data_IF_266441336503
#
_entry.id   IF_266441336503
#
_cell.length_a   1.000
_cell.length_b   1.000
_cell.length_c   1.000
_cell.angle_alpha   90.00
_cell.angle_beta   90.00
_cell.angle_gamma   90.00
#
_symmetry.space_group_name_H-M   'P 1'
#
loop_
_entity.id
_entity.type
_entity.pdbx_description
1 polymer ?
#
# COMPACT_ATOMS: atom_id res chain seq x y z
N UNK A 1 -23.40 -9.19 1.33
CA UNK A 1 -23.03 -10.35 2.27
C UNK A 1 -21.57 -10.43 1.97
N UNK A 2 -21.05 -9.82 3.25
CA UNK A 2 -19.41 -9.90 3.28
C UNK A 2 -19.45 -11.45 3.32
N UNK A 3 -18.83 -11.63 2.36
CA UNK A 3 -18.32 -13.38 2.33
C UNK A 3 -17.07 -13.44 2.83
N UNK A 4 -16.92 -13.86 4.09
CA UNK A 4 -16.08 -13.99 5.45
C UNK A 4 -15.09 -15.15 4.60
N UNK A 5 -14.11 -14.58 3.53
CA UNK A 5 -12.84 -14.89 3.64
C UNK A 5 -11.84 -15.14 4.31
N UNK A 6 -11.28 -16.31 4.23
CA UNK A 6 -10.34 -16.45 5.58
C UNK A 6 -8.98 -15.49 5.06
N UNK A 7 -8.62 -15.27 5.93
CA UNK A 7 -7.18 -14.50 5.26
C UNK A 7 -6.14 -15.18 5.30
N UNK A 8 -6.19 -16.45 4.29
CA UNK A 8 -5.01 -17.05 4.14
C UNK A 8 -3.79 -16.82 3.08
N UNK A 9 -2.83 -17.03 2.85
CA UNK A 9 -1.82 -16.90 1.66
C UNK A 9 -2.67 -17.54 0.27
N UNK A 10 -2.93 -17.01 -0.63
CA UNK A 10 -3.50 -17.16 -1.88
C UNK A 10 -4.33 -16.43 -2.98
N UNK A 11 -5.12 -17.32 -3.74
CA UNK A 11 -5.59 -16.60 -5.02
C UNK A 11 -7.16 -16.70 -4.26
N UNK A 12 -8.09 -16.06 -4.01
CA UNK A 12 -9.05 -16.44 -3.57
C UNK A 12 -10.41 -15.14 -4.91
N UNK A 13 -11.17 -16.11 -5.18
CA UNK A 13 -12.48 -15.30 -5.82
C UNK A 13 -13.48 -14.54 -4.89
N UNK A 14 -13.34 -13.61 -5.66
CA UNK A 14 -14.16 -12.09 -4.62
C UNK A 14 -15.23 -12.57 -5.39
N UNK A 15 -16.10 -12.60 -6.47
CA UNK A 15 -16.70 -12.58 -7.33
C UNK A 15 -16.46 -11.88 -8.71
N UNK A 16 -17.72 -11.93 -9.92
CA UNK A 16 -17.95 -11.60 -10.92
C UNK A 16 -16.05 -11.06 -11.79
N UNK A 17 -15.98 -12.60 -11.38
CA UNK A 17 -14.35 -12.44 -12.30
C UNK A 17 -13.51 -11.37 -11.24
N UNK A 18 -13.43 -11.09 -10.28
CA UNK A 18 -12.62 -10.47 -9.32
C UNK A 18 -11.60 -11.16 -8.70
N UNK A 19 -10.92 -11.12 -8.07
CA UNK A 19 -9.90 -12.23 -7.46
C UNK A 19 -8.98 -11.33 -6.50
N UNK A 20 -8.58 -11.87 -5.62
CA UNK A 20 -7.15 -11.01 -4.69
C UNK A 20 -6.76 -12.18 -4.03
N UNK A 21 -5.10 -12.08 -4.32
CA UNK A 21 -4.48 -12.53 -3.75
C UNK A 21 -3.70 -12.25 -2.38
N UNK A 22 -3.77 -13.06 -1.45
CA UNK A 22 -3.97 -12.42 0.06
C UNK A 22 -2.21 -12.94 0.30
N UNK A 23 -1.61 -12.42 1.22
CA UNK A 23 0.03 -12.68 2.09
C UNK A 23 -0.41 -12.20 3.52
N UNK A 24 -0.94 -12.91 4.45
CA UNK A 24 -0.74 -12.79 5.48
C UNK A 24 0.67 -12.79 6.10
N UNK A 25 1.05 -12.39 6.86
CA UNK A 25 0.02 -11.62 8.43
C UNK A 25 -0.23 -9.71 7.74
N UNK A 26 -0.20 -9.22 6.62
CA UNK A 26 -0.24 -8.22 5.97
C UNK A 26 0.67 -7.22 6.08
N UNK A 27 1.86 -7.76 7.19
CA UNK A 27 2.71 -6.98 7.85
C UNK A 27 3.61 -5.93 6.36
N UNK A 28 5.00 -5.94 7.02
CA UNK A 28 5.70 -5.02 6.03
C UNK A 28 6.09 -6.08 4.73
N UNK A 29 6.15 -5.36 3.94
CA UNK A 29 6.20 -6.03 2.49
C UNK A 29 5.15 -7.41 1.95
N UNK A 30 4.44 -7.42 2.90
CA UNK A 30 3.11 -8.91 2.99
C UNK A 30 1.96 -7.98 2.35
N UNK A 31 2.47 -7.50 1.05
CA UNK A 31 1.15 -6.52 0.25
C UNK A 31 0.16 -7.99 -0.58
N UNK A 32 -1.08 -7.12 -0.56
CA UNK A 32 -2.21 -8.21 -1.63
C UNK A 32 -1.87 -7.29 -2.83
N UNK A 33 -2.57 -8.42 -3.95
CA UNK A 33 -2.21 -7.98 -5.23
C UNK A 33 -3.63 -8.43 -5.59
N UNK A 34 -4.52 -7.80 -6.77
CA UNK A 34 -5.40 -8.44 -7.42
C UNK A 34 -5.50 -8.85 -8.58
N UNK A 35 -6.67 -9.45 -9.51
CA UNK A 35 -6.73 -10.12 -10.54
C UNK A 35 -8.19 -9.87 -10.86
N UNK A 36 -8.46 -8.71 -12.42
CA UNK A 36 -9.82 -8.82 -12.71
C UNK A 36 -10.10 -9.25 -14.00
N UNK A 37 -10.85 -10.74 -14.29
CA UNK A 37 -10.76 -11.58 -15.22
C UNK A 37 -11.99 -10.97 -16.12
N UNK A 38 -11.66 -10.73 -17.95
CA UNK A 38 -12.41 -9.95 -18.40
C UNK A 38 -12.39 -11.28 -19.52
N UNK A 39 -13.22 -11.28 -21.22
CA UNK A 39 -13.55 -11.51 -22.03
C UNK A 39 -12.23 -11.55 -22.41
N UNK A 40 -11.18 -13.19 -22.67
CA UNK A 40 -9.66 -12.48 -23.47
C UNK A 40 -8.79 -12.09 -23.13
N UNK A 41 -8.95 -11.28 -21.81
CA UNK A 41 -7.89 -10.13 -21.28
C UNK A 41 -8.21 -10.18 -19.78
N UNK A 42 -7.37 -10.09 -19.27
CA UNK A 42 -7.38 -9.50 -17.93
C UNK A 42 -6.31 -8.21 -17.60
N UNK A 43 -6.40 -7.89 -16.00
CA UNK A 43 -5.83 -6.73 -15.65
C UNK A 43 -5.27 -7.11 -14.30
N UNK A 44 -4.29 -7.08 -13.78
CA UNK A 44 -3.30 -7.53 -12.80
C UNK A 44 -3.63 -6.04 -12.12
N UNK A 45 -3.80 -5.91 -10.62
CA UNK A 45 -3.50 -4.89 -9.89
C UNK A 45 -2.19 -4.96 -8.95
N UNK A 46 -1.09 -4.20 -8.88
CA UNK A 46 0.04 -4.24 -8.47
C UNK A 46 0.94 -5.99 -8.73
N UNK A 47 1.75 -6.12 -8.32
CA UNK A 47 2.48 -7.07 -8.03
C UNK A 47 3.38 -7.22 -6.78
N UNK A 48 4.12 -7.82 -6.70
CA UNK A 48 4.58 -8.27 -4.84
C UNK A 48 6.05 -7.89 -4.97
N UNK A 49 6.73 -8.09 -3.73
CA UNK A 49 7.82 -7.27 -2.79
C UNK A 49 9.30 -8.10 -4.05
N UNK A 50 9.20 -9.24 -4.06
CA UNK A 50 10.24 -9.72 -4.66
C UNK A 50 9.97 -10.47 -5.89
N UNK A 51 10.55 -11.65 -6.42
CA UNK A 51 10.02 -11.98 -7.57
C UNK A 51 9.78 -13.33 -7.61
N UNK A 52 10.06 -13.98 -6.16
CA UNK A 52 9.48 -15.42 -5.72
C UNK A 52 8.32 -15.05 -5.38
N UNK A 53 7.95 -14.10 -4.75
CA UNK A 53 6.59 -13.90 -4.58
C UNK A 53 5.62 -13.66 -5.51
N UNK A 54 6.16 -12.85 -6.27
CA UNK A 54 5.65 -12.40 -7.29
C UNK A 54 5.46 -14.01 -8.92
N UNK A 55 6.03 -14.83 -8.82
CA UNK A 55 6.20 -15.79 -9.61
C UNK A 55 5.24 -16.80 -8.91
N UNK A 56 4.84 -16.65 -7.90
CA UNK A 56 4.11 -17.76 -7.24
C UNK A 56 3.15 -17.32 -7.11
N UNK A 57 2.54 -15.77 -6.95
CA UNK A 57 0.99 -15.05 -7.21
C UNK A 57 0.85 -15.42 -9.18
N UNK A 58 1.52 -15.22 -10.06
CA UNK A 58 1.14 -15.55 -10.92
C UNK A 58 1.04 -16.65 -11.65
N UNK A 59 1.75 -17.83 -10.74
CA UNK A 59 1.57 -19.14 -10.74
C UNK A 59 0.07 -20.07 -10.16
N UNK A 60 0.08 -18.92 -9.21
CA UNK A 60 -1.88 -19.19 -8.88
C UNK A 60 -2.51 -18.71 -9.94
N UNK A 61 -2.33 -17.56 -10.36
CA UNK A 61 -3.40 -17.10 -11.67
C UNK A 61 -3.58 -18.19 -13.16
N UNK A 62 -2.14 -18.91 -13.10
CA UNK A 62 -2.08 -19.57 -14.31
C UNK A 62 -3.02 -20.28 -15.02
N UNK A 63 -4.02 -20.90 -14.40
CA UNK A 63 -5.40 -21.24 -14.78
C UNK A 63 -6.51 -20.34 -15.71
N UNK A 64 -6.21 -18.82 -14.71
CA UNK A 64 -7.27 -17.77 -15.69
C UNK A 64 -6.61 -17.42 -16.34
N UNK A 65 -5.38 -16.58 -16.38
CA UNK A 65 -4.24 -16.30 -17.22
C UNK A 65 -4.38 -16.95 -18.64
N UNK A 66 -4.24 -17.77 -18.71
CA UNK A 66 -4.15 -18.77 -20.06
C UNK A 66 -5.01 -18.78 -20.94
N UNK A 67 -6.29 -18.48 -20.21
CA UNK A 67 -7.25 -17.83 -21.11
C UNK A 67 -7.93 -16.41 -21.35
N UNK A 68 -7.27 -15.78 -20.63
CA UNK A 68 -7.52 -14.40 -20.19
C UNK A 68 -6.00 -13.88 -19.88
N UNK A 69 -4.90 -13.75 -20.75
CA UNK A 69 -3.74 -13.20 -20.51
C UNK A 69 -4.18 -12.07 -19.70
N UNK A 70 -2.90 -11.71 -19.28
CA UNK A 70 -2.43 -10.48 -18.15
C UNK A 70 -2.17 -9.35 -19.67
N UNK A 71 -3.17 -8.16 -20.07
CA UNK A 71 -3.17 -7.47 -21.00
C UNK A 71 -2.94 -5.75 -20.55
N UNK A 72 -3.13 -5.55 -19.15
CA UNK A 72 -2.78 -4.69 -18.58
C UNK A 72 -2.58 -5.04 -16.72
N UNK A 73 -1.03 -3.89 -16.39
CA UNK A 73 -1.25 -3.95 -14.65
C UNK A 73 -0.84 -2.82 -14.36
N UNK A 74 -2.17 -2.58 -12.84
CA UNK A 74 -1.65 -1.18 -12.75
C UNK A 74 -1.04 -1.16 -11.28
N UNK A 75 -0.30 -0.33 -10.88
CA UNK A 75 0.67 -0.43 -9.81
C UNK A 75 -0.38 1.18 -9.34
N UNK A 76 -1.03 0.83 -8.00
CA UNK A 76 -1.82 1.66 -7.17
C UNK A 76 -0.65 2.94 -6.95
N UNK A 77 0.88 2.07 -6.57
CA UNK A 77 1.61 3.36 -6.09
C UNK A 77 2.90 2.80 -6.39
N UNK A 78 3.53 3.60 -5.23
CA UNK A 78 5.42 3.36 -5.45
C UNK A 78 6.05 2.67 -5.06
N UNK A 79 5.28 2.06 -3.67
CA UNK A 79 6.43 1.63 -3.45
C UNK A 79 6.83 -0.38 -3.69
N UNK A 80 8.05 -1.09 -3.27
CA UNK A 80 7.98 -2.04 -4.40
C UNK A 80 7.41 -3.08 -4.12
N UNK A 81 7.05 -3.31 -2.77
CA UNK A 81 6.03 -4.17 -2.55
C UNK A 81 4.82 -4.39 -3.63
N UNK A 82 4.55 -3.43 -4.31
CA UNK A 82 3.62 -3.28 -5.14
C UNK A 82 3.82 -3.35 -6.65
N UNK A 83 5.14 -3.03 -6.85
CA UNK A 83 6.06 -3.01 -8.23
C UNK A 83 7.43 -3.61 -8.62
N UNK A 84 7.74 -4.72 -7.59
CA UNK A 84 9.47 -4.64 -7.66
C UNK A 84 8.86 -6.03 -8.85
N UNK A 85 8.07 -6.56 -8.44
CA UNK A 85 7.66 -7.90 -9.30
C UNK A 85 7.27 -7.60 -10.95
N UNK A 86 7.14 -6.37 -11.42
CA UNK A 86 6.63 -5.73 -12.20
C UNK A 86 7.64 -6.44 -13.54
N UNK A 87 8.27 -6.80 -13.75
CA UNK A 87 9.22 -7.16 -14.74
C UNK A 87 8.97 -8.84 -15.15
N UNK A 88 8.05 -9.36 -14.59
CA UNK A 88 7.59 -11.16 -14.66
C UNK A 88 6.15 -10.79 -15.59
N UNK A 89 5.77 -9.80 -15.55
CA UNK A 89 4.57 -9.50 -16.41
C UNK A 89 4.42 -8.97 -17.68
N UNK A 90 5.07 -9.95 -18.69
CA UNK A 90 5.78 -9.69 -19.60
C UNK A 90 4.50 -9.68 -20.95
N UNK A 91 4.68 -8.03 -21.82
CA UNK A 91 3.68 -7.75 -22.84
C UNK A 91 2.68 -7.07 -22.29
N UNK A 92 2.09 -7.36 -20.97
CA UNK A 92 1.29 -6.37 -20.39
C UNK A 92 1.86 -4.75 -20.97
N UNK A 93 0.69 -3.90 -20.87
CA UNK A 93 0.67 -2.01 -20.71
C UNK A 93 0.68 -2.25 -18.71
N UNK A 94 1.87 -1.63 -18.50
CA UNK A 94 1.81 -0.68 -17.01
C UNK A 94 1.57 0.32 -16.67
N UNK A 95 0.51 0.83 -16.14
CA UNK A 95 -0.39 2.02 -16.12
C UNK A 95 0.11 2.35 -14.33
N UNK A 96 0.20 3.49 -14.01
CA UNK A 96 0.09 4.40 -12.70
C UNK A 96 -0.21 5.70 -12.80
N UNK A 97 -0.28 6.32 -11.78
CA UNK A 97 -0.20 7.75 -11.72
C UNK A 97 0.99 8.45 -12.25
N UNK A 98 1.20 9.41 -12.97
CA UNK A 98 2.30 10.12 -13.44
C UNK A 98 3.23 10.08 -11.76
N UNK A 99 2.75 10.78 -10.57
CA UNK A 99 3.56 11.23 -9.24
C UNK A 99 3.89 9.73 -8.82
N UNK A 100 3.04 8.43 -8.63
CA UNK A 100 3.66 7.35 -9.25
C UNK A 100 4.98 6.78 -9.75
N UNK A 101 4.55 6.83 -10.60
CA UNK A 101 5.98 6.61 -11.96
C UNK A 101 7.04 7.52 -11.80
N UNK A 102 7.26 8.36 -11.22
CA UNK A 102 8.55 8.92 -10.80
C UNK A 102 8.98 8.75 -9.86
N UNK A 103 8.18 8.88 -8.40
CA UNK A 103 8.79 8.26 -6.89
C UNK A 103 9.26 6.64 -6.92
N UNK A 104 8.60 5.59 -8.19
CA UNK A 104 9.02 4.85 -8.14
C UNK A 104 10.62 4.54 -8.39
N UNK A 105 11.27 5.39 -9.03
CA UNK A 105 12.74 5.74 -9.12
C UNK A 105 13.62 6.35 -7.80
N UNK A 106 12.80 6.36 -7.00
CA UNK A 106 13.35 7.48 -5.82
C UNK A 106 14.10 5.84 -4.87
N UNK A 107 13.42 4.61 -4.69
CA UNK A 107 13.83 3.51 -3.87
C UNK A 107 13.72 2.50 -4.85
N UNK A 108 15.10 2.39 -5.32
CA UNK A 108 15.39 1.42 -6.20
C UNK A 108 15.53 -0.16 -5.85
N UNK A 109 15.35 -1.33 -5.93
CA UNK A 109 15.54 -2.54 -5.20
C UNK A 109 17.03 -2.76 -4.78
N UNK A 110 17.97 -2.25 -5.61
CA UNK A 110 19.26 -2.62 -4.77
C UNK A 110 19.62 -1.33 -4.00
N UNK A 111 18.57 -0.56 -3.23
CA UNK A 111 19.21 0.31 -2.19
C UNK A 111 18.41 -0.64 -1.12
N UNK A 112 17.61 -1.39 -1.45
CA UNK A 112 16.87 -2.01 0.24
C UNK A 112 17.98 -3.43 0.26
N UNK A 113 18.35 -4.30 -0.71
CA UNK A 113 19.44 -4.91 -1.25
C UNK A 113 20.88 -4.75 -0.28
N UNK A 114 21.24 -3.77 -0.57
CA UNK A 114 22.02 -2.75 0.06
C UNK A 114 22.49 -2.90 1.60
N UNK A 115 20.75 -2.02 2.08
CA UNK A 115 20.53 -2.23 3.22
C UNK A 115 20.42 -3.50 4.17
N UNK A 116 19.97 -4.82 3.52
CA UNK A 116 20.01 -5.74 3.96
C UNK A 116 21.14 -6.48 4.31
N UNK A 117 22.03 -6.24 3.74
CA UNK A 117 23.50 -6.76 3.42
C UNK A 117 24.25 -6.02 4.31
N UNK A 118 23.86 -4.84 4.97
CA UNK A 118 25.00 -4.19 5.77
C UNK A 118 25.47 -4.71 6.84
N UNK A 119 26.84 -4.19 7.19
CA UNK A 119 27.03 -5.04 8.57
C UNK A 119 26.17 -4.49 9.77
N UNK A 120 25.95 -4.84 10.84
CA UNK A 120 26.16 -4.57 12.44
C UNK A 120 24.86 -3.65 12.36
N UNK A 121 24.56 -2.92 13.15
CA UNK A 121 23.40 -2.31 13.58
C UNK A 121 21.77 -2.05 12.54
N UNK A 122 22.89 -1.48 11.39
CA UNK A 122 21.81 -0.80 10.12
C UNK A 122 21.57 -2.23 9.47
N UNK A 123 22.10 -3.06 9.00
CA UNK A 123 21.52 -4.15 8.63
C UNK A 123 20.90 -5.36 9.17
N UNK A 124 21.46 -5.38 10.75
CA UNK A 124 20.39 -5.70 11.88
C UNK A 124 18.89 -4.69 11.73
N UNK A 125 19.16 -3.70 12.04
CA UNK A 125 17.78 -3.32 11.72
C UNK A 125 17.11 -3.43 10.56
N UNK A 126 17.39 -3.19 9.20
CA UNK A 126 16.69 -3.58 7.80
C UNK A 126 16.35 -5.04 7.38
N UNK A 127 17.33 -5.95 8.28
CA UNK A 127 16.73 -6.94 8.09
C UNK A 127 16.05 -8.02 9.53
N UNK A 128 15.51 -6.87 10.20
CA UNK A 128 14.43 -7.08 11.30
C UNK A 128 12.60 -6.92 10.14
N UNK A 129 12.95 -5.98 9.48
CA UNK A 129 11.59 -5.70 8.94
C UNK A 129 11.27 -6.47 7.12
N UNK A 130 12.62 -6.34 6.41
CA UNK A 130 13.06 -7.07 4.93
C UNK A 130 13.33 -7.82 4.88
N UNK A 131 14.23 -9.23 5.80
CA UNK A 131 14.62 -10.09 6.13
C UNK A 131 14.31 -11.16 5.13
N UNK A 132 12.91 -10.95 4.95
CA UNK A 132 12.11 -12.42 4.28
C UNK A 132 12.06 -12.54 2.79
N UNK A 133 12.47 -11.03 2.42
CA UNK A 133 12.46 -10.66 1.12
C UNK A 133 14.24 -10.94 0.03
N UNK A 134 13.84 -10.95 -1.12
CA UNK A 134 15.11 -11.03 -1.86
C UNK A 134 14.59 -9.98 -3.10
N UNK A 135 15.94 -9.06 -2.53
CA UNK A 135 15.80 -7.79 -3.78
C UNK A 135 16.99 -8.22 -4.93
N UNK A 136 17.40 -9.43 -4.59
CA UNK A 136 18.99 -9.60 -6.15
C UNK A 136 18.11 -9.79 -7.33
N UNK A 137 18.49 -9.40 -8.60
CA UNK A 137 18.33 -9.62 -9.63
C UNK A 137 16.62 -8.91 -10.10
N UNK A 138 16.40 -7.97 -8.84
CA UNK A 138 14.74 -6.96 -9.58
C UNK A 138 15.13 -6.08 -10.52
N UNK A 139 15.10 -6.05 -11.40
CA UNK A 139 14.92 -5.03 -12.88
C UNK A 139 13.80 -3.81 -12.82
N UNK A 140 13.95 -2.85 -11.73
CA UNK A 140 13.13 -1.97 -12.13
C UNK A 140 12.64 -1.48 -13.71
N UNK A 141 10.74 -1.84 -13.32
CA UNK A 141 10.39 -1.96 -14.70
C UNK A 141 8.71 -0.98 -14.58
N UNK A 142 9.52 0.26 -15.06
CA UNK A 142 8.65 1.66 -14.52
C UNK A 142 7.25 1.28 -15.31
N UNK A 143 6.18 2.45 -14.98
CA UNK A 143 5.09 2.58 -16.16
C UNK A 143 5.32 2.72 -17.51
N UNK A 144 4.63 2.34 -18.68
CA UNK A 144 4.69 2.51 -19.81
C UNK A 144 3.45 3.64 -20.31
N UNK A 145 2.34 3.35 -19.46
CA UNK A 145 1.44 4.69 -19.29
C UNK A 145 1.25 5.57 -18.28
N UNK A 146 1.01 6.59 -18.65
CA UNK A 146 1.10 7.39 -17.19
C UNK A 146 -0.83 8.13 -16.96
N UNK A 147 -1.39 8.62 -15.93
CA UNK A 147 -1.99 9.16 -16.05
C UNK A 147 -2.23 10.45 -14.58
N UNK A 148 -3.46 11.37 -14.63
CA UNK A 148 -3.63 12.20 -13.57
C UNK A 148 -4.91 12.59 -13.61
N UNK A 149 -5.38 12.39 -11.87
CA UNK A 149 -6.53 12.22 -11.62
C UNK A 149 -7.53 11.51 -11.79
N UNK A 150 -7.68 11.33 -13.15
CA UNK A 150 -8.60 9.85 -13.59
C UNK A 150 -8.47 9.23 -15.11
N UNK A 151 -8.36 7.94 -14.84
CA UNK A 151 -8.25 7.33 -16.44
C UNK A 151 -9.83 6.14 -16.25
N UNK A 152 -10.24 5.60 -16.87
CA UNK A 152 -11.40 5.03 -17.66
C UNK A 152 -10.56 3.60 -18.14
N UNK A 153 -10.25 3.01 -18.13
CA UNK A 153 -9.94 1.44 -19.20
C UNK A 153 -11.07 0.21 -19.08
N UNK A 154 -10.42 -0.39 -20.36
CA UNK A 154 -11.54 -1.51 -20.98
C UNK A 154 -10.47 -2.57 -20.69
N UNK A 155 -10.97 -3.53 -20.43
CA UNK A 155 -9.89 -5.14 -20.39
C UNK A 155 -11.06 -6.19 -20.37
N UNK A 156 -10.91 -6.82 -21.64
CA UNK A 156 -11.66 -8.25 -21.79
C UNK A 156 -13.37 -7.38 -21.81
N UNK A 157 -13.93 -6.68 -21.68
CA UNK A 157 -15.42 -6.21 -22.22
C UNK A 157 -15.73 -5.35 -20.45
N UNK A 158 -14.79 -5.35 -19.27
CA UNK A 158 -14.89 -4.69 -18.43
C UNK A 158 -14.22 -3.51 -18.27
N UNK A 159 -15.19 -2.37 -17.66
CA UNK A 159 -14.44 -1.01 -17.83
C UNK A 159 -14.38 -0.96 -16.03
N UNK A 160 -12.77 -0.87 -16.15
CA UNK A 160 -12.27 -0.49 -14.56
C UNK A 160 -11.92 1.15 -14.75
N UNK A 161 -11.99 1.99 -13.50
CA UNK A 161 -12.11 3.32 -13.23
C UNK A 161 -10.99 3.25 -11.92
N UNK A 162 -9.65 3.92 -12.56
CA UNK A 162 -8.70 4.12 -12.04
C UNK A 162 -8.71 5.98 -11.50
N UNK A 163 -8.56 5.74 -10.13
CA UNK A 163 -8.58 6.94 -9.68
C UNK A 163 -7.16 7.56 -9.03
N UNK A 164 -6.87 8.34 -8.92
CA UNK A 164 -5.83 8.96 -8.61
C UNK A 164 -6.19 9.68 -7.01
N UNK A 165 -5.83 9.53 -5.84
CA UNK A 165 -6.59 9.56 -4.44
C UNK A 165 -5.09 9.86 -4.09
N UNK A 166 -4.09 9.98 -4.34
CA UNK A 166 -2.86 10.64 -4.08
C UNK A 166 -2.68 12.01 -3.91
N UNK A 167 -1.69 12.94 -3.26
CA UNK A 167 -0.65 12.58 -2.33
C UNK A 167 -1.67 12.33 -1.01
N UNK A 168 -1.09 10.82 -0.45
CA UNK A 168 -2.14 9.73 0.62
C UNK A 168 -0.83 9.01 1.78
N UNK A 169 -0.96 8.12 0.96
CA UNK A 169 0.38 7.62 1.64
C UNK A 169 1.61 7.57 0.98
N UNK A 170 1.51 7.80 -0.74
CA UNK A 170 2.72 8.27 -1.39
C UNK A 170 2.42 9.39 -2.17
N UNK A 171 3.05 9.57 -3.07
CA UNK A 171 2.99 10.88 -3.50
C UNK A 171 1.66 10.82 -4.91
N UNK A 172 0.95 9.80 -5.36
CA UNK A 172 0.61 9.44 -6.56
C UNK A 172 -0.52 8.14 -6.17
N UNK A 173 -0.94 7.81 -5.30
CA UNK A 173 -1.96 6.58 -4.52
C UNK A 173 -3.26 6.59 -5.59
N UNK A 174 -3.26 5.64 -6.39
CA UNK A 174 -4.72 4.77 -6.98
C UNK A 174 -5.48 3.87 -6.58
N UNK A 175 -6.53 4.11 -6.41
CA UNK A 175 -7.21 3.29 -6.43
C UNK A 175 -8.01 2.41 -7.88
N UNK A 176 -8.52 1.00 -7.87
CA UNK A 176 -8.97 0.40 -8.90
C UNK A 176 -10.67 0.15 -8.83
N UNK A 177 -11.01 0.72 -9.52
CA UNK A 177 -12.36 0.42 -9.10
C UNK A 177 -13.45 -0.60 -9.95
N UNK A 178 -13.72 -1.44 -9.91
CA UNK A 178 -14.70 -2.57 -10.57
C UNK A 178 -16.44 -2.37 -10.35
N UNK A 179 -16.97 -1.44 -11.48
CA UNK A 179 -18.39 -0.90 -10.71
C UNK A 179 -19.06 -1.87 -10.86
N UNK A 180 -19.32 -2.77 -11.94
CA UNK A 180 -20.00 -4.15 -12.22
C UNK A 180 -20.14 -4.66 -11.50
N UNK A 181 -18.64 -5.30 -10.93
CA UNK A 181 -18.18 -6.01 -9.63
C UNK A 181 -18.70 -5.81 -8.16
N UNK A 182 -18.92 -4.55 -7.96
CA UNK A 182 -19.34 -3.46 -6.74
C UNK A 182 -17.91 -4.08 -5.93
N UNK A 183 -16.80 -4.33 -6.68
CA UNK A 183 -15.75 -4.03 -5.88
C UNK A 183 -14.45 -2.80 -6.27
N UNK A 184 -13.40 -2.79 -5.30
CA UNK A 184 -12.36 -1.85 -5.45
C UNK A 184 -10.86 -2.36 -4.71
N UNK A 185 -9.80 -2.53 -5.55
CA UNK A 185 -8.70 -2.54 -4.93
C UNK A 185 -7.73 -1.28 -4.81
N UNK A 186 -7.22 -0.79 -3.58
CA UNK A 186 -7.30 0.32 -2.84
C UNK A 186 -5.98 0.43 -2.77
N UNK A 187 -4.94 -0.32 -2.94
CA UNK A 187 -3.70 -0.45 -2.65
C UNK A 187 -3.68 0.48 -0.95
N UNK A 188 -2.20 1.16 -0.74
CA UNK A 188 -1.90 1.40 0.51
C UNK A 188 -3.31 2.24 1.28
N UNK A 189 -4.28 2.94 0.14
CA UNK A 189 -4.95 3.10 1.35
C UNK A 189 -5.87 2.62 2.47
N UNK A 190 -5.45 1.47 2.35
CA UNK A 190 -6.36 0.77 3.71
C UNK A 190 -5.32 -0.35 4.10
N UNK A 191 -4.77 -0.44 5.56
CA UNK A 191 -3.98 -1.37 6.30
C UNK A 191 -5.20 -2.11 7.11
N UNK A 192 -5.15 -3.20 6.67
CA UNK A 192 -6.17 -4.03 7.54
C UNK A 192 -6.18 -4.31 8.66
N UNK A 193 -5.69 -4.30 9.97
CA UNK A 193 -5.49 -4.98 11.17
C UNK A 193 -3.88 -4.35 11.60
N UNK A 194 -3.05 -3.99 10.41
CA UNK A 194 -1.99 -2.87 10.59
C UNK A 194 -2.12 -1.73 10.32
N UNK A 195 -1.08 -0.97 11.23
CA UNK A 195 -1.21 0.77 11.19
C UNK A 195 -0.87 1.35 9.98
N UNK A 196 -0.91 2.48 9.08
CA UNK A 196 -1.31 2.54 8.45
C UNK A 196 0.15 3.14 8.33
N UNK A 197 0.79 3.52 7.58
CA UNK A 197 2.37 4.62 7.55
C UNK A 197 2.23 5.53 6.48
N UNK A 198 2.55 7.14 6.53
CA UNK A 198 2.26 8.66 5.94
C UNK A 198 3.83 8.86 5.56
N UNK A 199 4.13 8.34 4.42
CA UNK A 199 5.21 8.81 3.82
C UNK A 199 5.18 10.52 2.49
N UNK A 200 4.08 10.00 2.20
CA UNK A 200 3.87 11.99 1.75
C UNK A 200 2.79 12.86 2.42
N UNK A 201 1.77 12.32 2.55
CA UNK A 201 0.61 12.73 3.29
C UNK A 201 0.13 14.40 2.30
N UNK A 202 -0.47 15.33 2.71
CA UNK A 202 -1.56 15.44 4.70
C UNK A 202 -2.22 13.96 4.52
N UNK A 203 -2.30 14.20 5.95
CA UNK A 203 -3.21 13.25 6.54
C UNK A 203 -4.83 13.50 6.06
N UNK A 204 -5.15 14.37 6.05
CA UNK A 204 -6.29 15.31 5.29
C UNK A 204 -6.40 14.75 3.84
N UNK A 205 -5.78 14.78 2.84
CA UNK A 205 -6.04 13.71 1.84
C UNK A 205 -6.29 12.48 2.11
N UNK A 206 -5.44 11.87 2.43
CA UNK A 206 -6.03 10.44 3.10
C UNK A 206 -7.31 9.97 3.70
N UNK A 207 -7.62 11.00 4.60
CA UNK A 207 -8.95 11.04 5.16
C UNK A 207 -10.22 11.09 4.07
N UNK A 208 -9.95 12.06 3.15
CA UNK A 208 -10.63 12.02 2.22
C UNK A 208 -10.63 11.34 1.17
N UNK A 209 -9.37 10.65 1.14
CA UNK A 209 -9.80 9.42 0.41
C UNK A 209 -10.51 7.98 0.68
N UNK A 210 -10.39 7.75 2.40
CA UNK A 210 -11.17 7.30 3.12
C UNK A 210 -12.82 7.51 2.69
N UNK A 211 -13.26 8.33 3.01
CA UNK A 211 -14.33 8.81 2.71
C UNK A 211 -14.73 8.84 0.95
N UNK A 212 -13.86 9.14 0.06
CA UNK A 212 -14.48 8.96 -1.34
C UNK A 212 -14.92 7.27 -1.55
N UNK A 213 -14.19 6.37 -0.71
CA UNK A 213 -14.08 5.08 -0.82
C UNK A 213 -15.44 4.69 -0.54
N UNK A 214 -15.63 4.98 1.08
CA UNK A 214 -17.47 5.13 1.88
C UNK A 214 -18.49 5.76 0.95
N UNK A 215 -18.00 6.80 0.40
CA UNK A 215 -19.09 7.01 -1.18
C UNK A 215 -19.47 5.92 -1.94
N UNK A 216 -18.55 5.31 -2.67
CA UNK A 216 -18.54 4.20 -3.67
C UNK A 216 -19.75 3.08 -3.37
N UNK A 217 -20.23 2.86 -4.32
CA UNK A 217 -21.27 1.86 -4.12
C UNK A 217 -20.90 0.16 -4.63
N UNK A 218 -19.88 -0.09 -3.37
CA UNK A 218 -19.00 -1.40 -3.30
C UNK A 218 -19.18 -2.25 -2.38
N UNK A 219 -18.72 -3.44 -2.17
CA UNK A 219 -19.92 -4.13 -1.66
C UNK A 219 -18.29 -5.34 -1.04
N UNK A 220 -17.27 -5.54 -1.90
CA UNK A 220 -15.65 -5.58 -1.62
C UNK A 220 -14.92 -5.14 -1.96
N UNK A 221 -13.84 -4.63 -0.55
CA UNK A 221 -13.18 -3.94 -0.32
C UNK A 221 -11.60 -5.13 -0.41
N UNK A 222 -10.67 -4.63 -1.71
CA UNK A 222 -9.20 -5.28 -1.30
C UNK A 222 -8.37 -4.56 -0.26
N UNK A 223 -7.94 -4.18 0.46
CA UNK A 223 -6.79 -3.85 1.01
C UNK A 223 -5.54 -3.67 0.34
N UNK A 224 -4.42 -2.95 0.17
CA UNK A 224 -3.17 -3.41 0.27
C UNK A 224 -2.56 -4.19 1.00
N UNK A 225 -2.50 -4.18 2.42
CA UNK A 225 -2.48 -5.04 3.76
C UNK A 225 -3.27 -5.74 4.25
N UNK A 226 -3.21 -6.68 4.86
CA UNK A 226 -4.33 -7.44 5.91
C UNK A 226 -5.77 -8.28 5.00
N UNK A 227 -6.59 -8.62 5.64
CA UNK A 227 -7.75 -9.21 5.44
C UNK A 227 -8.61 -8.41 4.33
N UNK A 228 -9.44 -8.82 3.21
CA UNK A 228 -10.57 -8.18 3.00
C UNK A 228 -11.45 -7.65 3.63
N UNK A 229 -11.97 -6.69 3.17
CA UNK A 229 -13.04 -5.60 4.29
C UNK A 229 -14.03 -5.31 3.68
N UNK A 230 -14.92 -4.21 4.43
CA UNK A 230 -16.09 -3.52 4.14
C UNK A 230 -16.47 -2.34 4.63
N UNK A 231 -16.81 -1.23 4.47
CA UNK A 231 -16.73 -0.16 4.57
C UNK A 231 -16.43 0.55 6.37
N UNK A 232 -17.20 -0.69 7.29
CA UNK A 232 -16.14 0.02 8.51
C UNK A 232 -15.10 -0.48 8.55
N UNK A 233 -13.99 -1.40 7.90
CA UNK A 233 -12.50 -1.08 7.90
C UNK A 233 -11.69 0.10 7.41
N UNK A 234 -12.92 0.79 6.23
CA UNK A 234 -12.48 1.92 5.59
C UNK A 234 -12.93 2.51 6.58
N UNK A 235 -13.73 3.00 7.45
CA UNK A 235 -13.91 3.61 8.51
C UNK A 235 -12.86 3.94 9.92
N UNK A 236 -12.54 2.56 9.96
CA UNK A 236 -11.71 2.40 10.93
C UNK A 236 -10.57 2.72 10.83
N UNK A 237 -9.95 3.01 9.18
CA UNK A 237 -8.61 3.49 9.07
C UNK A 237 -8.65 4.95 8.81
N UNK A 238 -10.08 5.72 8.30
CA UNK A 238 -10.06 7.17 8.18
C UNK A 238 -9.99 7.38 10.00
N UNK A 239 -10.72 6.89 10.62
CA UNK A 239 -11.12 7.50 12.12
C UNK A 239 -9.55 7.30 13.01
N UNK A 240 -8.35 6.41 12.51
CA UNK A 240 -6.71 6.29 12.98
C UNK A 240 -6.48 8.05 12.65
N UNK A 241 -6.40 8.08 10.93
CA UNK A 241 -5.61 8.96 10.71
C UNK A 241 -6.51 10.44 10.75
N UNK A 242 -7.61 10.36 11.27
CA UNK A 242 -7.93 11.88 12.18
C UNK A 242 -7.82 11.98 13.25
N UNK A 243 -7.42 11.11 14.25
CA UNK A 243 -6.72 10.61 15.58
C UNK A 243 -6.09 11.40 15.30
N UNK A 244 -4.48 10.78 14.39
CA UNK A 244 -3.17 11.05 14.09
C UNK A 244 -2.92 12.52 13.96
N UNK A 245 -3.66 12.93 13.38
CA UNK A 245 -3.69 13.82 12.34
C UNK A 245 -4.05 15.43 14.06
N UNK A 246 -4.95 15.15 14.37
CA UNK A 246 -5.67 15.84 15.55
C UNK A 246 -4.52 16.10 16.68
N UNK A 247 -3.91 15.11 17.27
CA UNK A 247 -3.33 14.91 18.05
C UNK A 247 -1.99 15.38 17.67
N UNK A 248 -1.35 14.86 16.22
CA UNK A 248 0.11 15.59 16.18
C UNK A 248 0.04 17.18 16.12
N UNK A 249 -1.07 17.53 15.53
CA UNK A 249 -0.97 19.07 15.74
C UNK A 249 -0.94 19.83 16.44
N UNK A 250 -2.25 19.72 18.08
CA UNK A 250 -2.25 20.00 19.07
C UNK A 250 -0.67 20.17 19.44
N UNK A 251 0.01 18.54 19.35
CA UNK A 251 1.68 18.41 19.80
C UNK A 251 2.69 19.89 19.40
N UNK A 252 2.20 19.63 18.26
CA UNK A 252 3.38 20.64 17.02
C UNK A 252 2.94 22.14 17.44
N UNK A 253 1.49 22.48 17.98
CA UNK A 253 1.48 23.88 18.29
C UNK A 253 1.72 23.86 19.84
N UNK A 254 1.80 23.14 20.78
CA UNK A 254 2.62 23.39 21.90
C UNK A 254 3.93 23.60 22.13
N UNK A 255 4.46 23.16 20.69
CA UNK A 255 6.25 23.24 20.72
C UNK A 255 6.42 21.97 20.91
N UNK A 256 6.07 20.58 21.30
CA UNK A 256 6.79 19.29 21.93
C UNK A 256 7.43 18.77 20.32
N UNK A 257 8.75 18.33 20.35
CA UNK A 257 9.19 17.37 19.58
C UNK A 257 8.26 16.02 18.72
N UNK A 258 8.54 16.12 17.68
CA UNK A 258 7.79 15.25 16.69
C UNK A 258 8.04 13.89 17.30
N UNK A 259 9.40 13.17 17.90
CA UNK A 259 9.63 11.47 18.63
C UNK A 259 8.92 11.89 19.83
N UNK A 260 8.81 12.78 20.63
CA UNK A 260 7.93 12.81 21.80
C UNK A 260 6.49 12.64 21.93
N UNK A 261 6.44 13.32 20.94
CA UNK A 261 4.94 13.68 20.63
C UNK A 261 4.45 12.23 20.15
N UNK A 262 5.48 11.42 18.90
CA UNK A 262 4.97 10.14 18.38
C UNK A 262 5.30 8.79 19.47
N UNK A 263 5.66 9.22 20.99
CA UNK A 263 5.96 8.25 21.88
C UNK A 263 4.80 8.56 22.77
N UNK A 264 4.35 9.91 22.76
CA UNK A 264 3.17 10.13 23.56
C UNK A 264 1.45 9.75 23.12
N UNK A 265 1.91 9.81 21.46
CA UNK A 265 0.64 9.24 20.79
C UNK A 265 -0.05 7.67 21.18
N UNK A 266 1.34 7.05 20.69
CA UNK A 266 1.36 5.75 20.79
C UNK A 266 0.71 5.44 21.58
N UNK A 267 1.33 5.87 23.64
CA UNK A 267 0.49 5.28 24.54
C UNK A 267 -1.08 5.69 24.21
N UNK A 268 -1.04 6.52 23.55
CA UNK A 268 -2.79 7.01 23.40
C UNK A 268 -3.93 6.27 22.17
N UNK A 269 -3.20 5.40 21.35
CA UNK A 269 -3.65 4.43 20.43
C UNK A 269 -5.38 3.96 20.80
N UNK A 270 -5.54 3.72 21.99
CA UNK A 270 -6.79 2.72 22.11
C UNK A 270 -7.35 1.87 21.67
N UNK A 271 -8.16 1.84 20.85
CA UNK A 271 -8.38 0.32 20.38
C UNK A 271 -7.37 0.28 19.37
N UNK A 272 -6.79 1.02 18.92
CA UNK A 272 -5.71 1.06 17.35
C UNK A 272 -4.47 0.33 18.10
N UNK A 273 -4.16 0.32 19.38
CA UNK A 273 -3.04 -0.28 20.13
C UNK A 273 -2.75 -1.68 19.66
N UNK A 274 -4.70 -2.45 19.11
CA UNK A 274 -4.85 -3.77 18.39
C UNK A 274 -3.55 -4.14 17.27
N UNK A 275 -3.93 -2.82 16.56
CA UNK A 275 -2.91 -3.42 14.71
C UNK A 275 -1.51 -3.33 14.96
N UNK A 276 -0.71 -4.04 14.51
CA UNK A 276 0.70 -4.49 14.58
C UNK A 276 1.11 -3.45 13.57
N UNK A 277 2.48 -2.97 13.86
CA UNK A 277 3.43 -1.91 13.60
C UNK A 277 3.08 -0.86 14.26
N UNK A 278 2.21 -0.61 15.26
CA UNK A 278 2.28 0.60 15.34
C UNK A 278 3.15 1.51 16.10
N UNK A 279 4.94 1.15 15.78
CA UNK A 279 6.17 2.07 16.00
C UNK A 279 5.49 3.03 14.18
N UNK A 280 5.02 2.65 13.36
CA UNK A 280 4.38 3.51 12.26
C UNK A 280 3.49 4.97 12.77
N UNK A 281 3.52 5.12 14.01
CA UNK A 281 3.21 6.05 14.61
C UNK A 281 4.02 7.14 14.13
N UNK A 282 5.14 7.10 14.37
CA UNK A 282 6.58 7.36 14.42
C UNK A 282 6.70 9.04 13.11
N UNK A 283 6.52 7.46 11.78
CA UNK A 283 6.71 8.44 10.81
C UNK A 283 5.49 9.39 10.19
N UNK A 284 4.06 8.59 11.04
CA UNK A 284 2.91 9.77 10.47
C UNK A 284 2.90 10.98 11.06
N UNK A 285 3.28 11.16 12.55
CA UNK A 285 4.14 12.22 13.06
C UNK A 285 4.84 13.29 12.37
N UNK A 286 5.68 12.94 11.89
CA UNK A 286 6.93 13.51 11.35
C UNK A 286 6.39 14.12 10.23
N UNK A 287 5.33 13.39 9.63
CA UNK A 287 4.95 13.80 8.32
C UNK A 287 3.81 15.06 8.28
N UNK A 288 2.82 14.86 9.84
CA UNK A 288 1.93 15.77 9.89
C UNK A 288 3.08 16.92 10.31
N UNK A 289 4.27 17.15 11.10
CA UNK A 289 4.82 18.22 11.31
C UNK A 289 5.50 18.75 10.20
N UNK A 290 6.26 18.30 8.93
CA UNK A 290 6.81 18.46 8.32
C UNK A 290 5.62 19.46 7.34
N UNK A 291 4.24 18.89 7.31
CA UNK A 291 3.28 19.79 6.19
C UNK A 291 2.59 20.91 7.39
N UNK A 292 2.66 20.67 8.79
CA UNK A 292 2.82 22.22 9.05
C UNK A 292 3.72 23.31 9.28
N UNK A 293 5.11 22.68 9.15
CA UNK A 293 6.00 23.53 8.95
C UNK A 293 6.95 22.57 8.13
N UNK A 294 7.32 23.77 7.03
CA UNK A 294 7.82 23.38 6.17
C UNK A 294 9.82 23.64 6.19
N UNK A 295 9.60 24.00 7.30
CA UNK A 295 11.40 24.64 7.69
C UNK A 295 11.84 22.69 8.99
N UNK A 296 10.72 22.25 9.28
CA UNK A 296 10.73 20.91 9.93
C UNK A 296 11.85 19.89 9.17
N UNK A 297 12.56 19.80 9.79
CA UNK A 297 14.01 18.53 9.21
C UNK A 297 13.46 17.47 9.60
N UNK A 298 12.83 16.34 8.46
CA UNK A 298 12.37 15.23 8.42
C UNK A 298 14.12 14.02 8.95
N UNK A 299 14.00 13.38 10.10
CA UNK A 299 15.14 12.15 10.12
C UNK A 299 15.47 11.38 8.77
N UNK A 300 16.74 10.79 8.45
CA UNK A 300 16.69 10.00 7.64
C UNK A 300 16.29 8.86 7.77
N UNK A 301 15.93 8.33 6.79
CA UNK A 301 15.15 6.86 6.92
C UNK A 301 15.90 5.72 7.70
N UNK A 302 17.15 5.60 8.24
CA UNK A 302 17.77 4.86 9.32
C UNK A 302 16.85 5.14 10.37
N UNK A 303 17.26 6.50 10.74
CA UNK A 303 16.60 7.02 12.14
C UNK A 303 14.65 6.74 12.23
N UNK A 304 14.47 7.40 10.86
CA UNK A 304 13.07 6.65 11.12
C UNK A 304 12.48 5.44 11.50
N UNK A 305 13.26 4.70 10.52
CA UNK A 305 13.21 3.13 10.98
C UNK A 305 13.68 2.77 12.40
N UNK A 306 14.62 3.17 13.31
CA UNK A 306 14.93 3.14 14.80
C UNK A 306 13.72 3.70 15.41
N UNK A 307 13.57 4.88 14.92
CA UNK A 307 12.50 5.47 15.99
C UNK A 307 11.08 4.35 16.08
N UNK A 308 10.68 3.97 14.88
CA UNK A 308 9.39 2.45 14.62
C UNK A 308 9.77 1.72 15.80
N UNK A 309 11.29 1.78 15.33
CA UNK A 309 11.19 -0.13 16.44
C UNK A 309 11.66 0.13 17.84
N UNK A 310 11.89 1.67 18.15
CA UNK A 310 11.69 2.10 19.65
C UNK A 310 10.39 1.92 19.87
N UNK A 311 9.65 2.68 19.39
CA UNK A 311 8.11 2.64 19.88
C UNK A 311 7.44 1.37 19.96
N UNK A 312 7.42 0.27 18.99
CA UNK A 312 7.31 -1.22 18.86
C UNK A 312 8.37 -2.02 19.95
N UNK A 313 8.76 -1.42 20.75
CA UNK A 313 9.73 -2.33 21.88
C UNK A 313 9.24 -1.97 23.36
N UNK A 314 8.59 -0.73 23.54
CA UNK A 314 8.07 0.17 24.30
C UNK A 314 8.85 1.23 24.82
#
# INVERSE_FOLDING_TARGET
>A
MTVNHPFERGLVEIGDGCHAYLQPDGSWGWSNAGLVVGDGASLLVDTLFDLVLTGEMLDAMSNLTRTAPIASLVNTHANGDHCYGNQLVDGAEIISSTAAAHEMTEVPPSMLAALNAAPGEVGDLFRSFFGDFRFDGIELRLPTRTFDGRLDIEVGGRVIELVEVGPAHTAGDVIAVVPEARTVYTGDILFIGGTPIVWAGPLSNWVAACDYILGLDVDTIVPGHGPLTDKKGVADVRDYLSFVDREATARHAAGVDAFDAARDIARQLGDFSQWGEFGRVSVNVETVYRNLDHAHESPDVVEQFRRMSVIERG
#
